data_IF_760529673092
#
_entry.id   IF_760529673092
#
_cell.length_a   1.000
_cell.length_b   1.000
_cell.length_c   1.000
_cell.angle_alpha   90.00
_cell.angle_beta   90.00
_cell.angle_gamma   90.00
#
_symmetry.space_group_name_H-M   'P 1'
#
loop_
_entity.id
_entity.type
_entity.pdbx_description
1 polymer ?
#
# COMPACT_ATOMS: atom_id res chain seq x y z
N UNK A 1 -20.73 -28.49 -11.72
CA UNK A 1 -21.67 -27.01 -11.27
C UNK A 1 -20.83 -25.85 -11.14
N UNK A 2 -21.50 -25.16 -12.16
CA UNK A 2 -21.24 -23.77 -12.28
C UNK A 2 -22.16 -23.12 -11.29
N UNK A 3 -21.07 -22.69 -10.15
CA UNK A 3 -21.73 -21.64 -8.91
C UNK A 3 -21.90 -20.17 -9.81
N UNK A 4 -23.32 -19.73 -10.58
CA UNK A 4 -23.39 -18.37 -10.94
C UNK A 4 -22.90 -17.37 -9.98
N UNK A 5 -21.72 -16.73 -10.59
CA UNK A 5 -21.62 -15.36 -10.00
C UNK A 5 -22.53 -14.24 -10.68
N UNK A 6 -23.57 -14.16 -9.89
CA UNK A 6 -24.82 -13.06 -9.89
C UNK A 6 -23.96 -11.63 -8.89
N UNK A 7 -23.11 -11.34 -9.71
CA UNK A 7 -22.24 -10.39 -8.90
C UNK A 7 -23.27 -8.81 -8.62
N UNK A 8 -23.42 -8.02 -6.93
CA UNK A 8 -24.02 -7.78 -6.93
C UNK A 8 -23.73 -6.18 -7.21
N UNK A 9 -24.14 -5.47 -8.10
CA UNK A 9 -24.00 -4.37 -8.65
C UNK A 9 -24.62 -3.43 -7.77
N UNK A 10 -23.49 -2.40 -7.86
CA UNK A 10 -23.05 -0.94 -7.05
C UNK A 10 -24.59 -0.14 -7.79
N UNK A 11 -24.81 -0.02 -8.92
CA UNK A 11 -26.02 0.54 -9.20
C UNK A 11 -27.17 -0.02 -8.69
N UNK A 12 -27.29 -1.20 -8.56
CA UNK A 12 -28.15 -1.94 -8.53
C UNK A 12 -28.69 -1.56 -6.55
N UNK A 13 -27.56 -1.61 -6.37
CA UNK A 13 -27.78 -1.40 -4.92
C UNK A 13 -27.87 -0.09 -4.68
N UNK A 14 -27.98 1.07 -5.68
CA UNK A 14 -28.31 2.58 -5.44
C UNK A 14 -29.54 2.93 -5.53
N UNK A 15 -30.00 1.82 -5.83
CA UNK A 15 -31.66 1.84 -6.54
C UNK A 15 -32.59 1.58 -4.92
N UNK A 16 -31.89 0.43 -4.09
CA UNK A 16 -32.48 -0.17 -2.54
C UNK A 16 -32.23 1.00 -1.99
N UNK A 17 -31.75 2.32 -2.05
CA UNK A 17 -32.08 3.82 -1.31
C UNK A 17 -31.15 3.34 -0.07
N UNK A 18 -30.86 5.07 0.60
CA UNK A 18 -29.88 5.08 1.50
C UNK A 18 -30.23 4.35 2.93
N UNK A 19 -31.29 4.58 3.28
CA UNK A 19 -31.83 3.87 4.71
C UNK A 19 -31.66 2.00 4.89
N UNK A 20 -32.04 1.48 4.08
CA UNK A 20 -31.94 0.52 3.70
C UNK A 20 -30.33 -0.23 3.57
N UNK A 21 -29.68 0.40 2.55
CA UNK A 21 -28.48 0.39 2.58
C UNK A 21 -27.83 -0.15 3.96
N UNK A 22 -27.86 1.04 4.43
CA UNK A 22 -27.18 1.61 5.83
C UNK A 22 -27.53 0.48 7.15
N UNK A 23 -28.56 0.21 7.23
CA UNK A 23 -29.64 -1.07 7.82
C UNK A 23 -28.59 -2.39 7.52
N UNK A 24 -28.59 -3.01 6.17
CA UNK A 24 -28.15 -4.02 6.21
C UNK A 24 -26.35 -3.79 6.05
N UNK A 25 -25.86 -3.20 5.71
CA UNK A 25 -24.31 -2.45 6.06
C UNK A 25 -24.04 -2.41 7.85
N UNK A 26 -24.83 -2.22 8.62
CA UNK A 26 -25.15 -1.87 9.93
C UNK A 26 -25.24 -4.07 10.53
N UNK A 27 -26.16 -4.46 10.25
CA UNK A 27 -26.19 -5.78 9.94
C UNK A 27 -25.16 -6.67 9.73
N UNK A 28 -24.08 -5.96 8.67
CA UNK A 28 -23.06 -6.95 7.90
C UNK A 28 -21.88 -6.59 8.94
N UNK A 29 -22.22 -5.68 9.39
CA UNK A 29 -20.76 -5.02 10.02
C UNK A 29 -20.88 -6.07 11.85
N UNK A 30 -21.63 -6.60 12.31
CA UNK A 30 -21.91 -7.22 13.45
C UNK A 30 -21.36 -9.10 13.35
N UNK A 31 -21.24 -9.18 11.82
CA UNK A 31 -20.61 -10.51 11.81
C UNK A 31 -19.31 -10.27 10.91
N UNK A 32 -19.19 -8.67 10.51
CA UNK A 32 -18.09 -8.97 9.35
C UNK A 32 -16.88 -7.57 10.38
N UNK A 33 -15.77 -7.78 11.32
CA UNK A 33 -14.98 -7.52 11.87
C UNK A 33 -14.32 -6.51 10.96
N UNK A 34 -13.93 -6.72 9.70
CA UNK A 34 -13.07 -5.18 8.62
C UNK A 34 -14.16 -4.61 8.09
N UNK A 35 -15.62 -5.29 7.72
CA UNK A 35 -16.17 -4.49 7.31
C UNK A 35 -17.08 -3.40 8.36
N UNK A 36 -16.38 -3.72 9.94
CA UNK A 36 -17.49 -3.08 11.14
C UNK A 36 -16.32 -1.76 10.94
N UNK A 37 -14.66 -2.35 10.92
CA UNK A 37 -13.73 -1.07 11.05
C UNK A 37 -13.55 -0.19 10.18
N UNK A 38 -14.32 -0.68 8.38
CA UNK A 38 -14.21 0.53 7.84
C UNK A 38 -15.23 1.07 7.51
N UNK A 39 -16.76 1.05 8.40
CA UNK A 39 -17.36 1.87 8.28
C UNK A 39 -17.55 2.63 9.84
N UNK A 40 -16.72 2.26 10.72
CA UNK A 40 -16.05 3.37 11.69
C UNK A 40 -15.41 3.94 10.95
N UNK A 41 -14.34 3.97 10.55
CA UNK A 41 -13.62 5.21 9.54
C UNK A 41 -14.33 5.93 8.64
N UNK A 42 -15.57 5.48 7.69
CA UNK A 42 -15.90 6.23 6.85
C UNK A 42 -16.66 7.16 8.11
N UNK A 43 -17.64 6.89 8.99
CA UNK A 43 -18.27 7.76 9.69
C UNK A 43 -17.29 8.69 10.09
N UNK A 44 -16.41 8.27 11.00
CA UNK A 44 -15.20 9.13 11.85
C UNK A 44 -14.78 9.81 10.46
N UNK A 45 -14.70 9.61 9.50
CA UNK A 45 -14.06 10.86 8.29
C UNK A 45 -15.27 11.79 7.81
N UNK A 46 -16.33 11.24 7.75
CA UNK A 46 -17.78 12.20 7.89
C UNK A 46 -18.08 13.01 8.90
N UNK A 47 -17.52 12.84 9.90
CA UNK A 47 -17.93 13.82 11.62
C UNK A 47 -16.65 14.63 11.43
N UNK A 48 -16.09 15.29 10.49
CA UNK A 48 -15.38 16.33 10.75
C UNK A 48 -13.80 15.69 11.49
N UNK A 49 -13.67 14.50 11.54
CA UNK A 49 -12.15 14.13 12.54
C UNK A 49 -11.46 13.97 11.07
N UNK A 50 -9.93 14.36 11.29
CA UNK A 50 -9.11 14.48 10.42
C UNK A 50 -8.96 13.06 9.67
N UNK A 51 -9.19 12.99 8.53
CA UNK A 51 -9.07 11.50 7.34
C UNK A 51 -7.75 10.82 7.71
N UNK A 52 -6.20 11.84 7.77
CA UNK A 52 -5.50 11.07 8.24
C UNK A 52 -5.44 10.80 9.60
N UNK A 53 -6.05 11.35 10.42
CA UNK A 53 -5.66 10.74 11.97
C UNK A 53 -6.32 9.37 12.20
N UNK A 54 -7.66 9.66 11.25
CA UNK A 54 -9.05 8.38 11.54
C UNK A 54 -8.00 6.87 10.11
N UNK A 55 -7.06 7.31 9.26
CA UNK A 55 -6.41 6.17 9.05
C UNK A 55 -5.26 6.00 9.69
N UNK A 56 -4.30 6.95 10.55
CA UNK A 56 -3.71 6.45 11.41
C UNK A 56 -4.05 5.27 12.08
N UNK A 57 -5.28 5.68 12.98
CA UNK A 57 -5.64 5.15 13.63
C UNK A 57 -6.78 3.60 13.26
N UNK A 58 -6.63 3.80 12.09
CA UNK A 58 -6.93 2.06 11.52
C UNK A 58 -5.86 1.38 10.97
N UNK A 59 -5.11 1.84 10.70
CA UNK A 59 -3.88 1.46 10.72
C UNK A 59 -2.95 0.32 11.85
N UNK A 60 -3.42 1.34 12.92
CA UNK A 60 -2.65 1.24 14.27
C UNK A 60 -3.28 -0.26 15.11
N UNK A 61 -5.28 0.30 14.84
CA UNK A 61 -6.01 -1.15 15.25
C UNK A 61 -5.80 -2.53 14.36
N UNK A 62 -5.56 -2.14 13.26
CA UNK A 62 -4.93 -3.15 12.38
C UNK A 62 -3.67 -4.06 12.50
N UNK A 63 -2.74 -3.21 12.53
CA UNK A 63 -1.31 -3.91 13.05
C UNK A 63 -1.46 -4.49 14.49
N UNK A 64 -2.16 -4.07 15.52
CA UNK A 64 -2.12 -4.72 17.05
C UNK A 64 -3.14 -5.62 16.88
N UNK A 65 -3.03 -6.48 15.94
CA UNK A 65 -4.32 -7.89 15.82
C UNK A 65 -2.57 -9.20 15.51
N UNK A 66 -3.10 -9.68 16.63
CA UNK A 66 -2.11 -10.76 16.57
C UNK A 66 -2.59 -12.46 16.63
N UNK A 67 -3.48 -12.62 15.57
CA UNK A 67 -4.66 -13.88 15.78
C UNK A 67 -4.08 -14.26 14.64
N UNK A 68 -3.42 -15.49 14.49
CA UNK A 68 -3.32 -16.46 13.22
C UNK A 68 -4.57 -16.47 12.15
N UNK A 69 -4.30 -16.66 10.92
CA UNK A 69 -5.30 -16.04 9.86
C UNK A 69 -5.83 -17.84 9.17
N UNK A 70 -6.57 -18.09 9.09
CA UNK A 70 -6.81 -19.43 8.03
C UNK A 70 -6.88 -18.16 6.25
N UNK A 71 -7.06 -19.03 5.37
CA UNK A 71 -7.23 -18.86 4.11
C UNK A 71 -8.36 -17.33 3.51
N UNK A 72 -9.81 -17.83 4.15
CA UNK A 72 -10.81 -17.00 4.24
C UNK A 72 -10.49 -15.95 5.01
N UNK A 73 -9.68 -15.70 6.16
CA UNK A 73 -9.30 -14.40 6.86
C UNK A 73 -8.12 -13.57 6.50
N UNK A 74 -7.04 -14.38 5.25
CA UNK A 74 -6.70 -13.49 4.70
C UNK A 74 -6.78 -12.63 3.17
N UNK A 75 -8.46 -13.36 2.75
CA UNK A 75 -8.84 -12.49 1.79
C UNK A 75 -9.46 -11.36 2.37
N UNK A 76 -10.33 -11.69 3.38
CA UNK A 76 -11.13 -10.16 4.09
C UNK A 76 -9.93 -9.28 4.73
N UNK A 77 -8.67 -9.49 4.82
CA UNK A 77 -7.80 -8.93 5.36
C UNK A 77 -6.86 -8.12 4.34
N UNK A 78 -6.74 -8.84 3.35
CA UNK A 78 -6.25 -8.21 1.99
C UNK A 78 -6.99 -7.16 1.26
N UNK A 79 -8.65 -7.08 1.63
CA UNK A 79 -9.81 -5.80 1.48
C UNK A 79 -9.43 -4.73 2.23
N UNK A 80 -9.11 -5.37 3.55
CA UNK A 80 -8.69 -4.32 4.60
C UNK A 80 -7.84 -3.31 4.23
N UNK A 81 -6.73 -3.91 4.11
CA UNK A 81 -5.37 -3.39 3.48
C UNK A 81 -6.01 -2.60 2.49
N UNK A 82 -6.53 -3.01 1.65
CA UNK A 82 -6.81 -2.11 0.26
C UNK A 82 -7.61 -1.04 0.31
N UNK A 83 -8.82 -1.16 0.76
CA UNK A 83 -9.18 -0.09 1.58
C UNK A 83 -8.60 1.32 2.16
N UNK A 84 -7.81 0.98 2.84
CA UNK A 84 -6.82 1.53 3.54
C UNK A 84 -5.80 1.86 2.68
N UNK A 85 -5.37 1.65 1.77
CA UNK A 85 -4.79 1.85 0.62
C UNK A 85 -5.25 2.64 -0.01
N UNK A 86 -6.04 3.16 -0.53
CA UNK A 86 -7.29 3.24 -1.59
C UNK A 86 -7.60 4.75 -0.73
N UNK A 87 -7.94 4.84 0.65
CA UNK A 87 -8.03 5.56 1.10
C UNK A 87 -7.03 6.99 1.53
N UNK A 88 -5.86 6.09 1.60
CA UNK A 88 -4.52 7.16 1.91
C UNK A 88 -4.60 7.90 0.14
N UNK A 89 -4.27 7.45 -0.82
CA UNK A 89 -4.43 7.37 -2.58
C UNK A 89 -5.32 8.37 -2.39
N UNK A 90 -6.42 8.22 -2.55
CA UNK A 90 -7.62 9.34 -2.83
C UNK A 90 -7.61 10.46 -1.89
N UNK A 91 -8.38 9.35 -0.48
CA UNK A 91 -9.16 10.64 0.43
C UNK A 91 -8.23 11.64 1.25
N UNK A 92 -6.86 10.91 1.71
CA UNK A 92 -5.89 11.74 2.13
C UNK A 92 -5.24 12.55 1.55
N UNK A 93 -4.80 11.81 0.13
CA UNK A 93 -4.25 12.60 -0.68
C UNK A 93 -4.99 13.92 -1.02
N UNK A 94 -6.15 14.10 -1.31
CA UNK A 94 -7.15 15.45 -1.82
C UNK A 94 -6.93 16.26 -0.40
N UNK A 95 -7.36 15.27 0.55
CA UNK A 95 -7.41 16.54 2.17
C UNK A 95 -6.16 17.17 2.78
N UNK A 96 -5.23 16.25 2.68
CA UNK A 96 -4.13 16.43 3.58
C UNK A 96 -2.92 15.45 2.64
N UNK A 97 -2.39 16.42 1.61
CA UNK A 97 -1.12 15.32 0.54
C UNK A 97 -0.11 15.40 1.55
N UNK A 98 0.33 16.51 2.29
CA UNK A 98 2.01 16.39 3.17
C UNK A 98 1.93 14.77 4.07
N UNK A 99 0.34 14.33 4.43
CA UNK A 99 0.06 13.21 5.43
C UNK A 99 0.43 12.23 4.20
N UNK A 100 0.20 12.10 3.25
CA UNK A 100 -0.35 10.54 2.35
C UNK A 100 0.66 9.67 2.32
N UNK A 101 2.52 10.67 1.82
CA UNK A 101 3.30 9.46 1.78
C UNK A 101 3.81 9.20 3.02
N UNK A 102 3.56 9.43 4.21
CA UNK A 102 3.94 9.28 5.41
C UNK A 102 2.97 8.12 6.35
N UNK A 103 1.51 7.87 5.62
CA UNK A 103 0.87 7.19 6.11
C UNK A 103 0.79 5.69 5.15
N UNK A 104 1.44 6.40 3.84
CA UNK A 104 1.35 4.84 2.68
C UNK A 104 2.52 4.23 3.29
N UNK A 105 3.90 4.72 3.97
CA UNK A 105 5.01 4.53 4.33
C UNK A 105 4.91 3.51 5.57
N UNK A 106 3.90 3.61 6.59
CA UNK A 106 3.35 3.17 7.72
C UNK A 106 2.39 1.94 7.08
N UNK A 107 1.42 2.16 6.45
CA UNK A 107 1.02 1.27 5.96
C UNK A 107 1.84 -0.40 5.36
N UNK A 108 3.05 -0.38 4.78
CA UNK A 108 4.18 -0.72 4.63
C UNK A 108 4.50 -1.84 5.55
N UNK A 109 4.44 -1.39 6.52
CA UNK A 109 5.11 -1.69 8.11
C UNK A 109 3.72 -2.92 8.75
N UNK A 110 2.77 -3.11 8.37
CA UNK A 110 1.81 -4.07 8.36
C UNK A 110 2.78 -5.39 7.79
N UNK A 111 3.34 -5.47 6.84
CA UNK A 111 4.00 -6.74 5.91
C UNK A 111 3.75 -7.64 6.54
N UNK A 112 5.21 -7.42 7.82
CA UNK A 112 5.28 -8.21 8.70
C UNK A 112 4.20 -8.65 9.64
N UNK A 113 3.62 -7.87 10.23
CA UNK A 113 2.28 -8.51 11.23
C UNK A 113 1.60 -9.17 10.46
N UNK A 114 1.37 -9.21 8.78
CA UNK A 114 0.59 -10.05 8.34
C UNK A 114 1.05 -11.13 8.04
N UNK A 115 2.32 -11.25 7.17
CA UNK A 115 3.01 -12.58 6.81
C UNK A 115 3.48 -13.30 7.61
N UNK A 116 3.69 -13.10 9.28
CA UNK A 116 4.01 -13.96 10.46
C UNK A 116 2.60 -14.44 10.96
N UNK A 117 1.58 -13.80 10.65
CA UNK A 117 0.41 -14.67 11.37
C UNK A 117 -0.49 -15.37 9.85
N UNK A 118 -0.17 -16.01 9.06
CA UNK A 118 -0.49 -17.25 8.14
C UNK A 118 0.53 -17.85 7.94
N UNK A 119 0.09 -18.97 7.31
CA UNK A 119 1.24 -19.64 6.47
C UNK A 119 0.96 -19.85 4.68
N UNK A 120 -0.18 -19.56 4.38
CA UNK A 120 -0.68 -18.81 3.23
C UNK A 120 0.35 -18.82 2.27
N UNK A 121 -0.07 -18.49 1.15
CA UNK A 121 0.70 -17.58 0.15
C UNK A 121 0.83 -16.08 0.22
N UNK A 122 -0.38 -15.27 0.73
CA UNK A 122 -0.64 -13.83 0.96
C UNK A 122 -0.43 -13.06 -0.41
N UNK A 123 -1.30 -13.91 -1.26
CA UNK A 123 -0.80 -13.47 -2.83
C UNK A 123 -1.81 -12.11 -3.34
N UNK A 124 -3.19 -12.33 -2.33
CA UNK A 124 -3.54 -10.56 -2.73
C UNK A 124 -3.35 -10.04 -1.40
N UNK A 125 -2.53 -10.07 -0.57
CA UNK A 125 -1.96 -8.91 0.49
C UNK A 125 -0.82 -8.82 -0.26
N UNK A 126 -0.14 -9.27 -1.09
CA UNK A 126 1.42 -9.24 -2.23
C UNK A 126 0.65 -8.23 -3.02
N UNK A 127 -0.70 -8.25 -3.82
CA UNK A 127 -1.05 -7.46 -4.93
C UNK A 127 -1.66 -6.20 -4.28
N UNK A 128 -1.86 -5.95 -2.90
CA UNK A 128 -2.37 -4.49 -2.77
C UNK A 128 -0.88 -3.80 -2.59
N UNK A 129 0.52 -4.86 -2.12
CA UNK A 129 1.60 -3.73 -1.41
C UNK A 129 2.08 -3.37 -3.10
N UNK A 130 1.78 -4.29 -4.20
CA UNK A 130 2.42 -3.79 -5.00
C UNK A 130 1.69 -2.77 -6.00
N UNK A 131 0.21 -2.51 -5.36
CA UNK A 131 -0.48 -1.55 -6.11
C UNK A 131 -0.08 -0.12 -5.40
N UNK A 132 0.53 -0.42 -4.01
CA UNK A 132 0.54 0.43 -2.90
C UNK A 132 1.84 0.80 -3.29
N UNK A 133 2.60 0.37 -3.58
CA UNK A 133 3.57 0.74 -4.63
C UNK A 133 3.90 2.11 -5.66
N UNK A 134 2.82 1.76 -6.45
CA UNK A 134 2.58 3.07 -7.90
C UNK A 134 2.26 4.05 -7.13
N UNK A 135 0.75 3.95 -6.03
CA UNK A 135 0.97 4.95 -5.29
C UNK A 135 1.41 5.45 -4.30
N UNK A 136 2.27 5.12 -3.90
CA UNK A 136 3.85 6.07 -3.17
C UNK A 136 4.09 6.83 -3.47
N UNK A 137 4.55 6.41 -5.48
CA UNK A 137 5.02 7.58 -5.70
C UNK A 137 4.63 8.48 -6.58
N UNK A 138 3.17 8.32 -6.80
CA UNK A 138 1.92 9.50 -7.09
C UNK A 138 1.92 10.27 -5.85
N UNK A 139 1.66 10.03 -4.56
CA UNK A 139 1.10 10.87 -3.58
C UNK A 139 2.37 11.32 -2.85
N UNK A 140 3.97 10.89 -3.18
CA UNK A 140 4.80 11.71 -2.97
C UNK A 140 4.98 12.59 -4.29
N UNK A 141 4.76 12.53 -5.22
CA UNK A 141 4.65 13.58 -6.46
C UNK A 141 3.98 14.84 -6.04
N UNK A 142 2.71 14.60 -5.53
CA UNK A 142 1.60 15.25 -5.25
C UNK A 142 1.73 16.30 -3.92
N UNK A 143 3.12 15.35 -2.82
CA UNK A 143 3.07 16.41 -1.72
C UNK A 143 4.26 17.04 -1.75
N UNK A 144 5.08 16.96 -2.86
CA UNK A 144 6.42 17.94 -3.05
C UNK A 144 7.53 17.21 -2.36
N UNK A 145 7.60 15.66 -2.81
CA UNK A 145 8.55 15.29 -1.40
C UNK A 145 9.88 15.36 -2.29
N UNK A 146 10.99 15.61 -1.65
CA UNK A 146 12.42 15.64 -2.61
C UNK A 146 12.97 14.75 -3.51
N UNK A 147 12.87 14.92 -4.40
CA UNK A 147 13.32 13.47 -5.25
C UNK A 147 14.24 12.61 -4.91
N UNK A 148 15.20 13.34 -4.31
CA UNK A 148 16.79 12.90 -3.46
C UNK A 148 16.47 12.60 -2.40
N UNK A 149 15.07 13.00 -1.23
CA UNK A 149 14.64 12.77 -0.95
C UNK A 149 13.99 11.17 -0.49
N UNK A 150 13.15 11.17 -1.21
CA UNK A 150 12.29 9.92 -1.69
C UNK A 150 13.25 8.62 -2.12
N UNK A 151 14.33 9.15 -2.69
CA UNK A 151 15.33 8.08 -3.10
C UNK A 151 15.82 7.56 -2.18
N UNK A 152 16.25 8.43 -1.46
CA UNK A 152 16.95 8.00 -0.31
C UNK A 152 16.44 6.79 0.67
N UNK A 153 14.88 6.83 0.87
CA UNK A 153 13.38 6.38 1.24
C UNK A 153 13.29 5.07 0.96
N UNK A 154 13.56 5.29 -0.85
CA UNK A 154 13.36 3.71 -1.12
C UNK A 154 14.62 2.96 -1.29
N UNK A 155 15.84 3.64 -1.13
CA UNK A 155 16.82 2.87 -1.01
C UNK A 155 17.23 2.04 0.58
N UNK A 156 16.56 2.64 1.37
CA UNK A 156 16.41 2.13 3.01
C UNK A 156 15.61 1.15 3.09
N UNK A 157 14.27 1.16 2.17
CA UNK A 157 13.18 0.21 2.11
C UNK A 157 13.55 -0.86 1.41
N UNK A 158 14.13 -1.07 0.38
CA UNK A 158 14.35 -2.14 -0.61
C UNK A 158 15.47 -3.34 0.09
N UNK A 159 16.35 -2.39 0.89
CA UNK A 159 17.59 -3.04 1.60
C UNK A 159 16.87 -3.57 3.03
N UNK A 160 16.16 -3.33 3.33
CA UNK A 160 15.42 -3.91 4.63
C UNK A 160 14.16 -4.46 4.38
N UNK A 161 13.97 -5.06 3.02
CA UNK A 161 12.97 -5.87 2.29
C UNK A 161 13.37 -7.23 3.19
N UNK A 162 12.03 -7.54 3.79
CA UNK A 162 11.67 -8.90 4.48
C UNK A 162 10.72 -9.89 3.69
N UNK A 163 9.50 -9.13 3.03
CA UNK A 163 8.31 -10.55 3.07
C UNK A 163 8.21 -9.85 1.26
N UNK A 164 8.63 -9.01 0.82
CA UNK A 164 9.06 -8.76 -0.52
C UNK A 164 7.89 -7.37 -0.39
N UNK A 165 7.05 -6.85 0.39
CA UNK A 165 6.36 -5.70 0.30
C UNK A 165 6.67 -4.62 -0.27
N UNK A 166 7.99 -4.50 -0.50
CA UNK A 166 8.66 -2.82 -1.68
C UNK A 166 9.21 -3.84 -3.34
N UNK A 167 8.56 -5.02 -3.26
CA UNK A 167 9.00 -5.61 -4.58
C UNK A 167 8.24 -4.42 -5.80
N UNK A 168 7.24 -4.13 -5.95
CA UNK A 168 7.11 -3.69 -7.32
C UNK A 168 7.56 -2.54 -7.06
N UNK A 169 8.37 -1.38 -5.87
CA UNK A 169 8.55 -0.64 -5.99
C UNK A 169 9.48 0.41 -6.95
N UNK A 170 10.55 -0.30 -7.44
CA UNK A 170 11.57 -0.05 -8.48
C UNK A 170 10.86 0.07 -9.58
N UNK A 171 10.05 -0.53 -10.05
CA UNK A 171 8.86 -0.69 -11.61
C UNK A 171 8.32 0.13 -11.33
N UNK A 172 7.53 0.60 -10.22
CA UNK A 172 6.48 1.62 -10.30
C UNK A 172 7.70 2.84 -10.09
N UNK A 173 8.71 3.49 -9.84
CA UNK A 173 9.31 4.12 -10.03
C UNK A 173 9.78 4.70 -11.26
N UNK A 174 10.11 3.37 -11.84
CA UNK A 174 10.73 3.38 -13.40
C UNK A 174 9.56 3.99 -14.27
N UNK A 175 8.39 3.24 -13.95
CA UNK A 175 7.18 3.67 -14.72
C UNK A 175 6.92 5.28 -14.92
N UNK A 176 7.35 6.00 -13.38
CA UNK A 176 7.25 7.29 -13.30
C UNK A 176 8.24 7.90 -14.28
N UNK A 177 8.67 7.47 -15.19
CA UNK A 177 9.36 8.20 -16.00
C UNK A 177 9.05 9.45 -17.14
N UNK A 178 7.81 8.85 -17.72
CA UNK A 178 6.80 10.53 -18.32
C UNK A 178 6.81 11.45 -17.99
N UNK A 179 6.37 11.21 -16.60
CA UNK A 179 5.62 12.33 -15.91
C UNK A 179 6.45 12.62 -14.51
N UNK A 180 7.54 11.79 -14.15
CA UNK A 180 8.48 12.22 -12.65
C UNK A 180 9.64 12.09 -12.94
N UNK A 181 10.37 12.45 -13.86
CA UNK A 181 11.38 11.97 -14.14
C UNK A 181 12.81 12.24 -13.02
N UNK A 182 12.74 12.89 -12.73
CA UNK A 182 12.80 13.57 -11.42
C UNK A 182 13.61 12.81 -10.52
N UNK A 183 12.56 11.87 -10.25
CA UNK A 183 12.45 10.62 -9.33
C UNK A 183 13.00 9.51 -9.20
N UNK A 184 13.85 9.17 -10.90
CA UNK A 184 13.72 8.07 -11.46
C UNK A 184 15.16 8.11 -11.51
N UNK A 185 15.66 9.73 -11.93
CA UNK A 185 16.95 10.24 -11.91
C UNK A 185 17.82 9.82 -11.04
N UNK A 186 16.93 10.14 -9.91
CA UNK A 186 18.02 10.74 -8.24
C UNK A 186 17.77 9.54 -7.66
N UNK A 187 17.08 8.63 -7.94
CA UNK A 187 17.38 6.80 -7.92
C UNK A 187 18.31 6.42 -8.54
N UNK A 188 18.35 6.25 -9.38
CA UNK A 188 19.54 6.19 -10.51
C UNK A 188 21.01 6.78 -9.93
N UNK A 189 21.09 8.17 -9.41
CA UNK A 189 22.11 9.05 -8.78
C UNK A 189 22.46 8.20 -7.86
N UNK A 190 21.88 8.13 -6.97
CA UNK A 190 21.70 7.61 -5.38
C UNK A 190 22.33 5.55 -5.55
N UNK A 191 21.74 5.11 -6.92
CA UNK A 191 21.90 3.81 -6.38
C UNK A 191 23.36 3.83 -6.71
N UNK A 192 23.70 4.20 -8.10
CA UNK A 192 25.12 4.20 -8.70
C UNK A 192 26.55 4.74 -7.37
N UNK A 193 26.10 6.02 -6.76
CA UNK A 193 26.93 6.46 -5.63
C UNK A 193 27.05 5.22 -4.35
N UNK A 194 26.78 4.59 -4.27
CA UNK A 194 26.15 3.62 -2.90
C UNK A 194 26.62 2.15 -3.27
N UNK A 195 26.47 2.14 -4.54
CA UNK A 195 27.37 1.13 -5.31
C UNK A 195 29.10 1.15 -5.03
N UNK A 196 29.32 2.19 -5.49
CA UNK A 196 31.07 2.96 -5.28
C UNK A 196 31.30 2.71 -3.95
N UNK A 197 30.82 3.75 -3.38
CA UNK A 197 31.12 3.61 -1.60
C UNK A 197 30.66 1.93 -0.85
N UNK A 198 30.43 0.93 -1.81
CA UNK A 198 30.45 -0.58 -0.73
C UNK A 198 31.21 -0.70 -0.65
N UNK A 199 31.57 -1.31 0.42
CA UNK A 199 33.02 -2.17 1.02
C UNK A 199 33.74 -3.47 0.45
N UNK A 200 32.70 -3.83 -0.80
CA UNK A 200 32.90 -4.54 -1.52
C UNK A 200 31.45 -5.41 -2.22
N UNK A 201 31.84 -6.08 -3.48
CA UNK A 201 30.73 -6.47 -4.20
C UNK A 201 30.02 -7.77 -3.35
N UNK A 202 30.10 -8.00 -2.60
CA UNK A 202 30.11 -9.00 -1.89
C UNK A 202 28.94 -9.16 -0.49
N UNK A 203 28.38 -7.44 -0.29
CA UNK A 203 27.49 -7.53 0.31
C UNK A 203 26.23 -8.00 0.40
N UNK A 204 25.18 -7.98 1.03
CA UNK A 204 24.26 -8.58 0.75
C UNK A 204 23.22 -7.13 -0.10
N UNK A 205 23.48 -6.31 1.03
CA UNK A 205 23.32 -4.99 0.46
C UNK A 205 23.76 -4.25 -0.96
N UNK A 206 24.79 -5.15 -1.53
CA UNK A 206 25.87 -4.33 -2.67
C UNK A 206 24.54 -5.21 -3.89
N UNK A 207 23.62 -6.28 -3.48
CA UNK A 207 23.27 -7.51 -4.46
C UNK A 207 21.94 -6.65 -4.45
N UNK A 208 21.24 -6.41 -3.48
CA UNK A 208 20.27 -5.89 -3.50
C UNK A 208 20.13 -4.36 -4.34
N UNK A 209 20.77 -3.61 -4.47
CA UNK A 209 21.58 -2.47 -4.70
C UNK A 209 21.44 -2.37 -6.30
N UNK A 210 22.34 -3.82 -6.70
CA UNK A 210 22.62 -3.65 -7.95
C UNK A 210 21.39 -4.74 -8.62
N UNK A 211 20.62 -5.18 -8.01
CA UNK A 211 19.25 -5.56 -8.70
C UNK A 211 18.42 -4.81 -9.02
N UNK A 212 18.14 -3.91 -8.14
CA UNK A 212 17.05 -2.69 -8.40
C UNK A 212 17.52 -1.91 -9.70
N UNK A 213 18.85 -1.65 -9.68
CA UNK A 213 19.78 -1.34 -10.86
C UNK A 213 18.94 -2.14 -12.37
N UNK A 214 19.61 -3.77 -12.03
CA UNK A 214 19.06 -4.07 -13.02
C UNK A 214 17.88 -4.18 -13.78
N UNK A 215 16.90 -4.31 -12.49
CA UNK A 215 15.31 -4.21 -13.12
C UNK A 215 15.41 -3.01 -13.32
N UNK A 216 15.49 -1.86 -13.56
CA UNK A 216 15.18 -0.35 -13.63
C UNK A 216 15.38 -0.08 -14.99
N UNK A 217 16.59 -0.87 -15.23
CA UNK A 217 17.33 -0.46 -16.70
C UNK A 217 17.12 -1.36 -17.56
N UNK A 218 16.42 -2.66 -17.38
CA UNK A 218 15.57 -3.51 -18.31
C UNK A 218 13.92 -2.74 -18.62
N UNK A 219 13.79 -2.38 -17.79
CA UNK A 219 12.87 -1.33 -17.78
C UNK A 219 12.56 -0.12 -18.33
N UNK A 220 13.72 0.40 -18.70
CA UNK A 220 13.99 1.43 -19.50
C UNK A 220 13.99 1.00 -21.02
N UNK A 221 14.35 0.36 -21.60
CA UNK A 221 14.51 -0.37 -23.05
C UNK A 221 13.76 -0.72 -23.61
N UNK A 222 12.23 -0.80 -22.91
CA UNK A 222 11.01 -0.88 -23.40
C UNK A 222 10.15 0.42 -23.83
#
# INVERSE_FOLDING_TARGET
MSNEENPIDAKALAAVGPERLATLLAEAAMTNPCMRRRLQFELSAQKGENVADAVRQWISEFGAQTSFLDAEQVDGLADELDAMRVTIASNVSGAAPDLAPALMWQLFTLAGTIFERTTEEGREVSCVFDEACSDLVRVSVDADVGPMEFAAKVVAAITSDQYGEYRALIRAIASAQPWAPAYVSDLKVLLHRLLEESPGPASERSRDLQRALQERDSLSAT
#
